data_IF_338673202615
#
_entry.id   IF_338673202615
#
_cell.length_a   1.000
_cell.length_b   1.000
_cell.length_c   1.000
_cell.angle_alpha   90.00
_cell.angle_beta   90.00
_cell.angle_gamma   90.00
#
_symmetry.space_group_name_H-M   'P 1'
#
loop_
_entity.id
_entity.type
_entity.pdbx_description
1 polymer ?
#
# COMPACT_ATOMS: atom_id res chain seq x y z
N UNK A 1 -14.64 -18.56 -8.28
CA UNK A 1 -13.32 -17.81 -7.01
C UNK A 1 -12.81 -16.74 -8.08
N UNK A 2 -13.53 -15.91 -6.71
CA UNK A 2 -13.17 -14.33 -7.12
C UNK A 2 -11.40 -14.52 -7.59
N UNK A 3 -11.17 -13.90 -9.11
CA UNK A 3 -9.77 -13.64 -9.19
C UNK A 3 -9.89 -12.65 -8.80
N UNK A 4 -8.81 -12.12 -8.17
CA UNK A 4 -7.88 -11.25 -7.36
C UNK A 4 -7.64 -10.54 -8.61
N UNK A 5 -7.74 -9.36 -8.71
CA UNK A 5 -7.67 -8.69 -9.93
C UNK A 5 -6.01 -8.68 -10.02
N UNK A 6 -5.16 -9.32 -10.97
CA UNK A 6 -4.03 -9.53 -11.11
C UNK A 6 -3.20 -8.10 -10.78
N UNK A 7 -2.62 -8.21 -9.71
CA UNK A 7 -1.78 -7.21 -8.92
C UNK A 7 -0.76 -6.54 -10.19
N UNK A 8 -0.94 -5.93 -10.66
CA UNK A 8 0.49 -5.22 -11.90
C UNK A 8 -0.02 -3.77 -11.84
N UNK A 9 1.81 -3.18 -11.96
CA UNK A 9 1.78 -2.13 -12.04
C UNK A 9 1.24 -1.17 -12.35
N UNK A 10 0.31 0.02 -11.72
CA UNK A 10 -0.55 0.54 -12.81
C UNK A 10 -1.94 0.00 -13.33
N UNK A 11 -2.34 -1.04 -12.95
CA UNK A 11 -3.38 -1.97 -13.15
C UNK A 11 -4.74 -1.30 -12.01
N UNK A 12 -5.96 -0.96 -12.62
CA UNK A 12 -6.68 -0.88 -11.52
C UNK A 12 -7.09 -1.90 -10.36
N UNK A 13 -7.03 -1.52 -8.93
CA UNK A 13 -7.60 -2.58 -7.75
C UNK A 13 -8.60 -1.95 -7.66
N UNK A 14 -9.44 -2.58 -6.74
CA UNK A 14 -10.69 -2.46 -6.26
C UNK A 14 -11.01 -1.74 -4.92
N UNK A 15 -11.83 -1.09 -4.69
CA UNK A 15 -11.96 -0.14 -3.17
C UNK A 15 -11.86 -1.27 -1.78
N UNK A 16 -12.21 -2.52 -1.84
CA UNK A 16 -12.31 -3.81 -1.24
C UNK A 16 -10.65 -4.10 -1.06
N UNK A 17 -9.85 -4.18 -1.72
CA UNK A 17 -8.57 -4.09 -1.82
C UNK A 17 -7.67 -3.15 -1.27
N UNK A 18 -8.26 -1.82 -1.14
CA UNK A 18 -7.30 -1.01 -0.36
C UNK A 18 -5.94 -0.76 -0.16
N UNK A 19 -5.05 -0.29 0.62
CA UNK A 19 -4.18 -1.16 1.45
C UNK A 19 -3.84 -2.53 1.67
N UNK A 20 -4.14 -3.10 0.40
CA UNK A 20 -4.08 -4.83 0.82
C UNK A 20 -2.42 -4.70 -0.28
N UNK A 21 -2.01 -6.09 -0.03
CA UNK A 21 -0.70 -6.32 -0.87
C UNK A 21 -1.11 -7.11 -1.47
N UNK A 22 -1.29 -6.72 -2.90
CA UNK A 22 -0.90 -7.76 -4.33
C UNK A 22 0.69 -8.04 -4.66
N UNK A 23 0.83 -9.17 -5.28
CA UNK A 23 1.93 -9.68 -5.71
C UNK A 23 1.76 -9.69 -7.28
N UNK A 24 2.33 -9.27 -8.08
CA UNK A 24 2.68 -9.14 -9.59
C UNK A 24 3.17 -10.26 -9.93
N UNK A 25 3.01 -10.79 -11.52
CA UNK A 25 3.15 -11.84 -11.89
C UNK A 25 4.88 -11.93 -11.76
N UNK A 26 5.86 -10.92 -11.99
CA UNK A 26 7.15 -11.59 -11.91
C UNK A 26 7.47 -11.03 -10.21
N UNK A 27 6.59 -11.60 -9.26
CA UNK A 27 7.25 -11.30 -7.57
C UNK A 27 7.18 -10.38 -7.18
N UNK A 28 7.36 -8.73 -8.02
CA UNK A 28 7.13 -7.09 -7.45
C UNK A 28 5.96 -7.50 -5.98
N UNK A 29 6.38 -6.54 -5.18
CA UNK A 29 4.89 -6.65 -4.25
C UNK A 29 4.16 -5.10 -4.20
N UNK A 30 3.36 -5.03 -4.60
CA UNK A 30 2.32 -4.11 -4.98
C UNK A 30 1.40 -3.29 -3.88
N UNK A 31 1.26 -2.56 -3.95
CA UNK A 31 -0.19 -2.27 -2.78
C UNK A 31 -1.38 -1.21 -3.38
N UNK A 32 -2.50 -1.65 -3.39
CA UNK A 32 -3.71 -0.75 -3.99
C UNK A 32 -3.68 0.52 -3.14
N UNK A 33 -3.61 1.77 -3.34
CA UNK A 33 -4.00 3.11 -3.19
C UNK A 33 -4.66 3.56 -4.10
N UNK A 34 -5.48 4.45 -3.36
CA UNK A 34 -6.41 5.51 -4.14
C UNK A 34 -5.81 6.88 -4.44
N UNK A 35 -5.40 7.18 -6.10
CA UNK A 35 -4.36 7.94 -6.81
C UNK A 35 -5.32 9.03 -6.66
N UNK A 36 -6.81 9.34 -6.16
CA UNK A 36 -7.80 10.26 -6.54
C UNK A 36 -8.87 9.88 -7.42
N UNK A 37 -9.96 10.70 -7.77
CA UNK A 37 -11.43 10.36 -8.32
C UNK A 37 -10.51 10.20 -10.01
N UNK A 38 -9.75 10.53 -10.62
CA UNK A 38 -9.42 10.78 -11.99
C UNK A 38 -8.51 9.39 -12.25
N UNK A 39 -7.72 8.86 -11.04
CA UNK A 39 -6.91 7.73 -11.24
C UNK A 39 -8.00 6.43 -10.70
N UNK A 40 -8.70 6.46 -9.31
CA UNK A 40 -9.31 5.76 -8.90
C UNK A 40 -7.98 4.70 -8.17
N UNK A 41 -8.64 3.53 -7.22
CA UNK A 41 -7.51 2.86 -6.54
C UNK A 41 -6.37 1.98 -8.03
N UNK A 42 -5.77 2.08 -7.47
CA UNK A 42 -4.84 1.13 -8.34
C UNK A 42 -3.26 0.53 -7.88
N UNK A 43 -2.75 -0.62 -8.34
CA UNK A 43 -1.64 -1.13 -7.51
C UNK A 43 -0.35 -0.16 -8.10
N UNK A 44 0.20 0.23 -6.93
CA UNK A 44 1.18 1.00 -7.37
C UNK A 44 2.58 0.34 -6.45
N UNK A 45 3.61 0.29 -6.95
CA UNK A 45 4.64 -0.35 -6.48
C UNK A 45 5.34 0.37 -5.30
N UNK A 46 5.23 0.03 -4.05
CA UNK A 46 5.62 0.45 -2.78
C UNK A 46 7.28 0.76 -3.07
N UNK A 47 7.79 1.59 -2.24
CA UNK A 47 8.92 1.74 -1.63
C UNK A 47 9.81 0.70 -0.98
N UNK A 48 10.67 0.51 -0.95
CA UNK A 48 11.56 -1.24 -0.13
C UNK A 48 10.71 -0.58 1.31
N UNK A 49 10.40 -1.79 1.84
CA UNK A 49 9.40 -1.87 2.82
C UNK A 49 10.15 -2.34 3.61
N UNK A 50 10.59 -1.76 5.20
CA UNK A 50 11.19 -2.48 6.17
C UNK A 50 11.28 -3.57 7.35
N UNK A 51 9.80 -4.31 6.31
CA UNK A 51 9.39 -5.85 7.01
C UNK A 51 8.90 -5.31 8.49
N UNK A 52 8.85 -4.27 8.93
CA UNK A 52 8.61 -3.43 10.34
C UNK A 52 7.04 -3.69 10.29
N UNK A 53 6.78 -3.94 11.59
CA UNK A 53 5.25 -3.46 11.44
C UNK A 53 4.57 -2.42 12.50
N UNK A 54 4.20 -1.65 12.20
CA UNK A 54 3.75 -0.33 12.89
C UNK A 54 2.50 0.23 13.06
N UNK A 55 1.70 0.99 14.10
CA UNK A 55 0.89 1.03 14.45
C UNK A 55 0.45 2.57 13.80
N UNK A 56 -0.86 2.85 13.26
CA UNK A 56 -1.29 3.75 12.67
C UNK A 56 -1.24 4.83 13.76
N UNK A 57 -0.69 6.62 13.49
CA UNK A 57 -0.30 7.39 14.52
C UNK A 57 0.90 7.23 15.40
N UNK A 58 1.47 6.06 15.40
CA UNK A 58 2.68 6.31 15.53
C UNK A 58 3.64 7.16 14.56
N UNK A 59 4.67 7.61 15.42
CA UNK A 59 5.72 8.91 14.53
C UNK A 59 6.59 7.63 13.16
N UNK A 60 6.60 8.33 12.21
CA UNK A 60 7.65 7.76 11.46
C UNK A 60 8.40 9.05 10.43
N UNK A 61 9.47 8.53 9.98
CA UNK A 61 10.62 9.63 9.25
C UNK A 61 10.14 9.47 7.45
N UNK A 62 9.47 10.29 6.95
CA UNK A 62 9.46 10.44 5.90
C UNK A 62 10.23 10.59 4.65
N UNK A 63 11.57 10.78 5.41
CA UNK A 63 12.88 10.59 4.61
C UNK A 63 13.15 9.12 4.33
N UNK A 64 13.13 8.47 5.22
CA UNK A 64 13.58 6.74 5.67
C UNK A 64 12.50 5.86 5.29
N UNK A 65 11.13 6.24 6.32
CA UNK A 65 9.86 5.38 6.14
C UNK A 65 8.85 5.69 4.67
N UNK A 66 8.86 4.58 4.20
CA UNK A 66 7.95 5.18 2.74
C UNK A 66 6.35 4.23 3.53
N UNK A 67 7.07 3.12 3.20
CA UNK A 67 5.80 2.30 3.37
C UNK A 67 5.90 1.36 4.94
N UNK A 68 5.09 0.70 5.25
CA UNK A 68 5.09 -0.59 6.32
C UNK A 68 3.71 -1.57 6.20
N UNK A 69 3.38 -2.22 7.10
CA UNK A 69 2.84 -2.86 7.61
C UNK A 69 1.80 -2.77 8.79
N UNK A 70 0.86 -2.59 9.04
CA UNK A 70 0.24 -2.41 9.90
C UNK A 70 -0.09 -3.86 11.11
N UNK A 71 -0.40 -3.85 12.39
CA UNK A 71 -0.73 -5.28 13.04
C UNK A 71 -2.12 -5.99 12.36
N UNK A 72 -2.78 -5.95 11.20
CA UNK A 72 -3.52 -6.40 10.65
C UNK A 72 -3.15 -6.87 9.23
N UNK A 73 -1.72 -6.83 8.62
CA UNK A 73 -1.03 -7.02 7.74
C UNK A 73 -1.81 -5.79 6.22
N UNK A 74 -2.30 -4.64 7.00
CA UNK A 74 -2.88 -3.87 5.86
C UNK A 74 -1.27 -2.60 5.60
N UNK A 75 -1.61 -2.75 4.29
CA UNK A 75 -0.34 -1.17 4.01
C UNK A 75 -0.23 -0.33 4.72
N UNK A 76 0.07 0.42 5.07
CA UNK A 76 0.43 2.26 5.75
C UNK A 76 1.22 2.77 5.51
N UNK A 77 1.03 3.77 5.26
CA UNK A 77 1.96 4.75 4.29
C UNK A 77 2.64 6.17 5.44
N UNK A 78 3.32 6.51 5.48
CA UNK A 78 4.09 7.79 6.32
C UNK A 78 4.14 8.93 5.50
N UNK A 79 2.72 9.61 6.75
CA UNK A 79 1.97 10.93 5.94
C UNK A 79 2.88 12.01 6.25
N UNK A 80 4.03 11.88 6.36
CA UNK A 80 5.05 12.77 6.99
C UNK A 80 6.12 12.63 8.43
N UNK A 81 5.05 12.37 9.21
CA UNK A 81 5.26 12.44 10.16
C UNK A 81 4.76 11.47 11.36
N UNK A 82 3.84 10.60 10.66
CA UNK A 82 2.87 9.85 11.77
C UNK A 82 2.71 8.97 10.79
N UNK A 83 2.47 7.36 10.72
CA UNK A 83 1.98 6.43 9.98
C UNK A 83 0.31 6.91 9.95
N UNK A 84 -0.30 6.74 8.75
CA UNK A 84 -0.59 6.99 8.05
C UNK A 84 -1.54 5.71 7.78
N UNK A 85 -3.15 5.19 7.55
CA UNK A 85 -3.84 4.21 6.42
C UNK A 85 -3.35 4.46 5.03
N UNK A 86 -3.59 5.44 4.79
CA UNK A 86 -3.19 6.17 3.22
C UNK A 86 -3.63 7.64 3.51
N UNK A 87 -3.42 8.12 2.18
CA UNK A 87 -3.74 9.21 1.64
C UNK A 87 -5.39 9.65 1.72
#
# INVERSE_FOLDING_TARGET
>A
MPTGSVAAEGSPCLESEARSFGTAADGTSLVCVFLGADAGHRWVRHAEDDDSVHTIGEPCDSSVDRVSRDRQGRAILCGGTTWTAGP
#
